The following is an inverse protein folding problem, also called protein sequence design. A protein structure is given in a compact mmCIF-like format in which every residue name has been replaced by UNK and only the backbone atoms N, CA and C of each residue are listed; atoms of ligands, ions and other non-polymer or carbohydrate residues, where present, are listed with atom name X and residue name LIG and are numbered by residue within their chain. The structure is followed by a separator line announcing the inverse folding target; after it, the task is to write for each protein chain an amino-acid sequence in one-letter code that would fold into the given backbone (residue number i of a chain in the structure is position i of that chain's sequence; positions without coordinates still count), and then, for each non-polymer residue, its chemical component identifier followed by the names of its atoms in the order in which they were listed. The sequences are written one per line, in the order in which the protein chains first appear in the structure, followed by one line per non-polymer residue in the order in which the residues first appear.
data_IF_284917873180
#
_entry.id   IF_284917873180
#
_cell.length_a   1.000
_cell.length_b   1.000
_cell.length_c   1.000
_cell.angle_alpha   90.00
_cell.angle_beta   90.00
_cell.angle_gamma   90.00
#
_symmetry.space_group_name_H-M   'P 1'
#
loop_
_entity.id
_entity.type
_entity.pdbx_description
1 polymer ?
#
# COMPACT_ATOMS: atom_id res chain seq x y z
N UNK A 1 -21.05 6.68 3.10
CA UNK A 1 -20.67 6.61 4.72
C UNK A 1 -19.24 5.82 4.80
N UNK A 2 -18.48 6.57 5.39
CA UNK A 2 -17.36 6.49 5.59
C UNK A 2 -17.59 5.12 6.67
N UNK A 3 -18.48 5.04 7.36
CA UNK A 3 -18.24 4.50 8.97
C UNK A 3 -18.08 2.28 8.80
N UNK A 4 -17.72 2.05 7.54
CA UNK A 4 -17.69 0.21 7.58
C UNK A 4 -16.02 0.49 7.27
N UNK A 5 -15.19 1.45 6.78
CA UNK A 5 -13.83 1.62 6.61
C UNK A 5 -13.64 1.93 7.86
N UNK A 6 -13.99 2.50 8.79
CA UNK A 6 -13.49 2.85 10.05
C UNK A 6 -13.70 1.81 10.72
N UNK A 7 -14.71 1.08 11.10
CA UNK A 7 -14.49 -0.26 11.82
C UNK A 7 -13.94 -1.46 10.96
N UNK A 8 -13.39 -1.46 10.18
CA UNK A 8 -12.32 -2.35 9.34
C UNK A 8 -11.26 -2.00 10.29
N UNK A 9 -10.42 -0.59 10.24
CA UNK A 9 -9.84 -0.09 10.86
C UNK A 9 -9.42 -0.56 12.24
N UNK A 10 -10.71 0.37 13.01
CA UNK A 10 -10.24 0.05 13.77
C UNK A 10 -10.45 -1.39 14.63
N UNK A 11 -11.09 -2.53 13.63
CA UNK A 11 -10.88 -3.74 13.81
C UNK A 11 -9.18 -4.20 13.64
N UNK A 12 -8.64 -3.52 12.56
CA UNK A 12 -7.61 -4.16 12.13
C UNK A 12 -6.56 -3.64 13.61
N UNK A 13 -6.41 -2.27 13.93
CA UNK A 13 -5.96 -1.55 15.05
C UNK A 13 -5.95 -2.66 16.18
N UNK A 14 -6.75 -3.29 16.79
CA UNK A 14 -7.16 -3.66 17.65
C UNK A 14 -6.54 -5.51 17.38
N UNK A 15 -6.50 -5.84 16.21
CA UNK A 15 -5.83 -6.94 16.02
C UNK A 15 -4.18 -6.96 16.09
N UNK A 16 -3.38 -5.76 15.96
CA UNK A 16 -2.68 -5.52 15.23
C UNK A 16 -2.06 -4.02 16.00
N UNK A 17 -1.90 -4.27 17.11
CA UNK A 17 -1.16 -2.68 17.92
C UNK A 17 0.09 -2.78 17.55
N UNK A 18 0.68 -3.60 17.90
CA UNK A 18 2.58 -3.27 17.50
C UNK A 18 2.45 -2.41 16.35
N UNK A 19 2.01 -2.43 15.20
CA UNK A 19 1.78 -1.90 14.13
C UNK A 19 1.13 -0.05 13.96
N UNK A 20 0.28 0.46 14.66
CA UNK A 20 -0.48 1.24 15.48
C UNK A 20 1.20 1.86 16.08
N UNK A 21 1.71 1.55 16.67
CA UNK A 21 2.67 2.55 17.52
C UNK A 21 3.86 2.34 16.94
N UNK A 22 4.32 1.72 15.47
CA UNK A 22 5.72 1.77 14.77
C UNK A 22 6.31 2.99 14.83
N UNK A 23 7.57 3.36 14.82
CA UNK A 23 7.77 4.63 14.34
C UNK A 23 8.45 4.70 12.34
N UNK A 24 8.63 3.29 12.27
CA UNK A 24 9.32 3.03 11.01
C UNK A 24 7.60 2.85 9.88
N UNK A 25 7.12 2.05 10.94
CA UNK A 25 5.77 1.19 9.56
C UNK A 25 4.84 1.61 10.06
N UNK A 26 3.59 2.01 9.64
CA UNK A 26 2.10 2.30 9.64
C UNK A 26 1.23 1.38 9.00
N UNK A 27 0.64 0.80 10.17
CA UNK A 27 -0.76 -0.36 9.52
C UNK A 27 -1.50 0.82 8.22
N UNK A 28 -1.77 0.30 7.18
CA UNK A 28 -2.48 1.20 6.49
C UNK A 28 -3.34 0.22 5.78
N UNK A 29 -5.02 0.80 6.15
CA UNK A 29 -6.13 -0.15 5.88
C UNK A 29 -6.40 0.50 4.45
N UNK A 30 -6.59 -0.22 3.27
CA UNK A 30 -7.19 0.29 1.73
C UNK A 30 -8.43 -0.51 1.56
N UNK A 31 -9.19 0.42 1.47
CA UNK A 31 -10.69 0.10 1.26
C UNK A 31 -11.02 0.96 0.21
N UNK A 32 -12.19 0.02 -0.62
CA UNK A 32 -13.10 0.83 -1.79
C UNK A 32 -14.02 0.45 -1.35
N UNK A 33 -15.27 1.66 -1.43
CA UNK A 33 -16.86 1.63 -1.30
C UNK A 33 -17.87 1.44 -2.32
N UNK A 34 -19.28 0.08 -2.16
CA UNK A 34 -19.97 0.50 -3.33
C UNK A 34 -19.99 1.93 -3.92
N UNK A 35 -19.83 1.85 -5.25
CA UNK A 35 -19.79 2.82 -6.22
C UNK A 35 -18.33 3.17 -6.72
N UNK A 36 -17.12 2.62 -6.15
CA UNK A 36 -16.04 2.81 -6.32
C UNK A 36 -14.97 4.15 -5.67
N UNK A 37 -15.80 4.23 -4.42
CA UNK A 37 -14.89 5.19 -3.57
C UNK A 37 -14.12 4.93 -2.51
N UNK A 38 -12.50 5.15 -3.24
CA UNK A 38 -11.48 4.92 -2.08
C UNK A 38 -11.51 5.49 -0.94
N UNK A 39 -11.02 4.95 0.13
CA UNK A 39 -10.82 5.06 1.84
C UNK A 39 -9.90 6.43 1.29
N UNK A 40 -9.61 7.45 2.50
CA UNK A 40 -8.43 8.53 2.37
C UNK A 40 -7.17 7.62 2.35
N UNK A 41 -7.03 6.84 3.43
CA UNK A 41 -5.67 5.87 3.53
C UNK A 41 -4.75 5.58 2.03
N UNK A 42 -6.37 4.87 1.52
CA UNK A 42 -5.42 4.51 0.15
C UNK A 42 -5.29 5.55 -0.76
N UNK A 43 -5.93 6.75 -0.38
CA UNK A 43 -5.46 7.45 -1.73
C UNK A 43 -4.18 8.71 -1.09
N UNK A 44 -4.05 8.48 0.01
CA UNK A 44 -2.59 9.28 0.59
C UNK A 44 -1.50 8.15 0.00
N UNK A 45 -1.81 6.86 0.52
CA UNK A 45 -0.93 5.65 0.25
C UNK A 45 -0.47 5.98 -1.36
N UNK A 46 -1.20 6.39 -2.30
CA UNK A 46 -1.12 6.12 -3.84
C UNK A 46 -0.30 7.72 -4.48
N UNK A 47 -0.93 8.91 -3.33
CA UNK A 47 -0.19 10.25 -3.52
C UNK A 47 1.50 10.14 -3.10
N UNK A 48 1.78 8.92 -2.02
CA UNK A 48 3.31 9.25 -1.47
C UNK A 48 4.13 7.81 -2.37
N UNK A 49 3.32 6.96 -2.83
CA UNK A 49 4.07 6.76 -4.10
C UNK A 49 4.56 7.07 -5.47
N UNK A 50 3.14 7.79 -6.06
CA UNK A 50 3.54 8.50 -6.91
C UNK A 50 4.86 9.44 -6.80
N UNK A 51 4.34 10.19 -5.66
CA UNK A 51 5.62 11.76 -5.08
C UNK A 51 7.24 10.72 -5.15
N UNK A 52 7.10 10.15 -4.40
CA UNK A 52 8.29 9.03 -4.50
C UNK A 52 9.22 8.16 -5.60
N UNK A 53 8.28 7.80 -6.37
CA UNK A 53 8.73 7.37 -7.74
C UNK A 53 9.05 8.73 -8.83
N UNK A 54 8.20 9.68 -8.62
CA UNK A 54 8.31 11.01 -9.92
C UNK A 54 9.45 11.46 -9.49
N UNK A 55 10.50 11.42 -8.15
CA UNK A 55 11.39 12.24 -7.60
C UNK A 55 12.83 11.64 -8.27
N UNK A 56 12.36 10.19 -8.70
CA UNK A 56 13.52 9.32 -8.79
C UNK A 56 13.89 9.18 -10.95
N UNK A 57 12.54 10.27 -11.35
CA UNK A 57 12.82 10.56 -12.72
C UNK A 57 13.39 11.97 -12.67
N UNK A 58 14.26 12.41 -13.73
CA UNK A 58 15.06 13.65 -14.28
C UNK A 58 13.67 14.57 -14.27
N UNK A 59 14.17 15.83 -13.80
CA UNK A 59 13.26 16.96 -13.34
C UNK A 59 12.31 17.56 -14.82
N UNK A 60 12.68 17.57 -15.98
CA UNK A 60 11.74 17.14 -16.73
C UNK A 60 10.99 16.53 -16.91
N UNK A 61 10.79 15.22 -16.17
CA UNK A 61 9.89 14.21 -16.64
C UNK A 61 9.44 14.13 -15.40
N UNK A 62 9.35 14.56 -14.10
CA UNK A 62 8.17 14.42 -13.12
C UNK A 62 7.13 14.31 -13.00
N UNK A 63 6.32 15.22 -14.00
CA UNK A 63 5.23 15.62 -14.45
C UNK A 63 4.74 13.90 -15.28
N UNK A 64 4.79 13.79 -16.30
CA UNK A 64 4.66 12.64 -16.85
C UNK A 64 4.34 11.66 -15.96
N UNK A 65 5.98 11.40 -15.52
CA UNK A 65 6.11 10.23 -14.48
C UNK A 65 4.46 10.05 -13.18
N UNK A 66 4.71 11.30 -12.77
CA UNK A 66 3.64 11.03 -11.76
C UNK A 66 1.91 10.89 -12.56
N UNK A 67 1.87 10.85 -13.46
CA UNK A 67 0.61 10.51 -14.27
C UNK A 67 1.21 8.98 -14.17
N UNK A 68 1.63 8.47 -15.23
CA UNK A 68 2.40 7.41 -15.24
C UNK A 68 1.98 6.81 -13.95
N UNK A 69 2.78 6.54 -13.28
CA UNK A 69 2.80 6.01 -11.50
C UNK A 69 1.26 6.48 -10.86
N UNK A 70 0.53 7.28 -10.73
CA UNK A 70 -0.81 7.48 -10.80
C UNK A 70 -1.36 6.17 -11.34
N UNK A 71 -1.90 6.10 -12.68
CA UNK A 71 -2.78 5.70 -13.30
C UNK A 71 -2.11 4.14 -12.98
N UNK A 72 -0.83 3.79 -13.42
CA UNK A 72 -0.81 2.15 -12.78
C UNK A 72 -1.00 1.82 -11.51
N UNK A 73 -0.73 2.68 -10.02
CA UNK A 73 -0.94 2.28 -8.75
C UNK A 73 -2.83 2.48 -8.79
N UNK A 74 -3.40 2.82 -9.36
CA UNK A 74 -5.05 2.81 -9.25
C UNK A 74 -5.57 1.80 -10.14
N UNK A 75 -4.68 1.34 -11.13
CA UNK A 75 -5.10 0.40 -11.70
C UNK A 75 -4.82 -1.03 -11.10
N UNK A 76 -3.72 -1.30 -10.22
CA UNK A 76 -3.32 -2.44 -9.14
C UNK A 76 -4.25 -2.56 -8.51
N UNK A 77 -4.86 -0.99 -7.46
CA UNK A 77 -6.08 -1.31 -6.43
C UNK A 77 -7.14 -1.37 -7.40
N UNK A 78 -7.40 -0.99 -8.22
CA UNK A 78 -8.72 -1.73 -9.00
C UNK A 78 -9.12 -3.17 -9.29
N UNK A 79 -7.88 -3.62 -9.86
CA UNK A 79 -7.52 -4.97 -10.53
C UNK A 79 -7.80 -5.85 -9.00
N UNK A 80 -7.02 -5.74 -8.00
CA UNK A 80 -7.19 -6.23 -6.48
C UNK A 80 -8.57 -5.88 -5.85
N UNK A 81 -9.74 -4.79 -6.06
CA UNK A 81 -10.75 -4.39 -5.50
C UNK A 81 -11.78 -5.78 -6.71
N UNK A 82 -12.16 -5.33 -7.41
CA UNK A 82 -12.32 -6.95 -8.43
C UNK A 82 -11.93 -8.12 -7.89
N UNK A 83 -10.73 -8.40 -7.73
CA UNK A 83 -10.52 -9.45 -7.08
C UNK A 83 -10.84 -10.00 -6.19
N UNK A 84 -11.04 -9.31 -5.07
CA UNK A 84 -11.60 -9.25 -3.53
C UNK A 84 -13.24 -9.29 -3.93
N UNK A 85 -13.79 -9.07 -4.11
CA UNK A 85 -14.99 -8.83 -5.05
C UNK A 85 -15.86 -10.22 -5.22
N UNK A 86 -14.62 -10.88 -6.45
CA UNK A 86 -15.13 -11.85 -6.95
C UNK A 86 -14.61 -13.32 -5.79
N UNK A 87 -13.84 -13.02 -5.61
CA UNK A 87 -13.73 -13.92 -4.14
C UNK A 87 -14.86 -14.19 -3.13
N UNK A 88 -15.36 -13.02 -2.76
CA UNK A 88 -16.28 -12.96 -1.84
C UNK A 88 -17.79 -13.08 -2.09
N UNK A 89 -18.00 -13.07 -3.63
CA UNK A 89 -19.35 -13.55 -4.28
C UNK A 89 -19.44 -15.28 -4.60
N UNK A 90 -17.85 -15.65 -4.85
CA UNK A 90 -17.33 -16.76 -4.98
C UNK A 90 -17.79 -17.84 -3.87
N UNK A 91 -17.76 -16.95 -2.80
CA UNK A 91 -17.71 -18.12 -1.42
C UNK A 91 -16.29 -19.06 -0.92
N UNK A 92 -15.56 -18.58 -1.80
CA UNK A 92 -14.05 -19.14 -1.83
C UNK A 92 -13.36 -17.90 -0.62
N UNK A 93 -13.55 -18.16 0.60
CA UNK A 93 -12.55 -17.78 1.49
C UNK A 93 -11.02 -17.72 1.11
N UNK A 94 -10.43 -16.78 1.05
CA UNK A 94 -9.22 -16.44 0.20
C UNK A 94 -8.25 -17.10 1.18
N UNK A 95 -7.51 -18.49 0.92
CA UNK A 95 -6.14 -18.86 1.17
C UNK A 95 -5.69 -17.26 0.49
N UNK A 96 -4.76 -16.79 1.78
CA UNK A 96 -3.88 -15.80 1.00
C UNK A 96 -3.34 -16.40 -0.44
N UNK A 97 -3.51 -15.70 -1.61
CA UNK A 97 -2.34 -16.31 -2.30
C UNK A 97 -1.04 -15.39 -1.72
N UNK A 98 -0.42 -16.47 -0.98
CA UNK A 98 1.56 -16.30 -0.39
C UNK A 98 1.70 -15.22 -2.04
N UNK A 99 2.40 -14.57 -1.76
CA UNK A 99 2.73 -13.29 -2.68
C UNK A 99 2.91 -13.97 -4.43
N UNK A 100 1.48 -13.39 -4.43
CA UNK A 100 1.63 -14.03 -6.13
C UNK A 100 2.42 -12.94 -6.61
N UNK A 101 3.52 -13.83 -7.58
CA UNK A 101 4.68 -13.07 -8.05
C UNK A 101 3.96 -12.52 -9.59
N UNK A 102 3.37 -11.25 -8.95
CA UNK A 102 3.03 -10.11 -9.67
C UNK A 102 4.60 -9.78 -9.72
N UNK A 103 5.34 -8.86 -11.17
CA UNK A 103 6.19 -8.21 -11.36
C UNK A 103 6.54 -7.12 -10.23
N UNK A 104 5.61 -7.14 -9.50
CA UNK A 104 6.31 -6.32 -8.17
C UNK A 104 7.70 -6.56 -7.52
N UNK A 105 8.68 -5.84 -7.64
CA UNK A 105 9.92 -5.33 -7.10
C UNK A 105 10.13 -6.79 -6.04
N UNK A 106 10.41 -7.79 -5.56
CA UNK A 106 10.89 -8.80 -4.49
C UNK A 106 10.96 -7.79 -3.28
N UNK A 107 10.16 -7.79 -1.83
CA UNK A 107 10.46 -7.01 -0.74
C UNK A 107 12.06 -6.32 -0.62
N UNK A 108 12.59 -7.79 -1.41
CA UNK A 108 14.29 -7.52 -0.71
C UNK A 108 14.77 -6.39 -1.81
N UNK A 109 14.33 -6.72 -2.72
CA UNK A 109 14.93 -5.62 -3.73
C UNK A 109 14.13 -3.73 -3.58
N UNK A 110 13.15 -3.57 -2.96
CA UNK A 110 12.62 -2.53 -2.52
C UNK A 110 13.35 -2.26 -1.27
N UNK A 111 13.87 -2.88 -0.48
CA UNK A 111 14.73 -3.04 0.81
C UNK A 111 16.19 -2.43 0.23
N UNK A 112 16.62 -3.07 -0.81
CA UNK A 112 18.11 -3.15 -1.30
C UNK A 112 18.32 -1.49 -1.78
N UNK A 113 16.97 -0.97 -3.08
CA UNK A 113 17.05 0.11 -3.46
C UNK A 113 16.85 1.28 -2.37
N UNK A 114 17.36 1.04 -1.15
CA UNK A 114 17.21 1.65 0.49
C UNK A 114 18.41 1.48 0.65
N UNK A 115 19.27 2.43 -0.30
CA UNK A 115 21.18 2.07 0.08
C UNK A 115 21.35 2.39 1.55
N UNK A 116 21.89 1.13 2.33
CA UNK A 116 22.31 1.49 3.37
C UNK A 116 23.52 2.08 3.78
N UNK A 117 23.68 3.72 3.42
CA UNK A 117 24.76 4.79 3.17
C UNK A 117 24.79 5.11 4.69
N UNK A 118 25.39 4.19 5.68
CA UNK A 118 25.66 4.68 6.93
C UNK A 118 25.44 3.36 8.10
N UNK A 119 25.82 3.42 9.52
CA UNK A 119 25.82 2.96 10.14
C UNK A 119 24.50 2.93 10.98
N UNK A 120 23.99 1.77 11.21
CA UNK A 120 22.61 1.32 11.67
C UNK A 120 22.38 2.67 13.07
N UNK A 121 21.27 3.32 12.91
CA UNK A 121 20.75 4.19 13.33
C UNK A 121 19.54 3.70 14.47
N UNK A 122 19.57 1.92 14.53
CA UNK A 122 18.69 1.47 15.56
C UNK A 122 19.64 1.40 16.80
N UNK A 123 18.88 2.11 17.72
CA UNK A 123 19.41 1.64 19.25
C UNK A 123 19.02 -0.03 19.67
N UNK A 124 20.32 -0.27 19.59
CA UNK A 124 20.53 -2.07 20.39
C UNK A 124 20.04 -1.58 21.41
N UNK A 125 18.68 -2.20 22.08
CA UNK A 125 18.37 -2.42 22.94
C UNK A 125 19.22 -2.98 24.22
N UNK A 126 19.87 -2.66 24.97
CA UNK A 126 19.94 -3.60 25.95
C UNK A 126 18.65 -4.07 27.30
#
# INVERSE_FOLDING_TARGET
DGAVLRTALRRKHATYPELADGRAQALCVLGCEVGGRWSTDAVMLVRRLVALRALKAPPAMRAPAKAAWACRWWSVLSVAVQQAVGHTALGRARAMPGPAHTDAPDLSEVLDLADPEGPSRLPLCG
#
